data_IF_255286405996
#
_entry.id   IF_255286405996
#
_cell.length_a   1.000
_cell.length_b   1.000
_cell.length_c   1.000
_cell.angle_alpha   90.00
_cell.angle_beta   90.00
_cell.angle_gamma   90.00
#
_symmetry.space_group_name_H-M   'P 1'
#
loop_
_entity.id
_entity.type
_entity.pdbx_description
1 polymer ?
#
# COMPACT_ATOMS: atom_id res chain seq x y z
N UNK A 1 39.25 -5.49 -15.98
CA UNK A 1 38.46 -5.20 -14.73
C UNK A 1 37.37 -5.94 -13.91
N UNK A 2 37.48 -5.96 -13.03
CA UNK A 2 37.09 -6.51 -12.06
C UNK A 2 35.17 -5.75 -12.33
N UNK A 3 34.67 -6.68 -12.23
CA UNK A 3 33.06 -6.38 -13.15
C UNK A 3 32.53 -5.49 -11.80
N UNK A 4 31.43 -4.90 -11.70
CA UNK A 4 31.02 -4.61 -10.94
C UNK A 4 29.43 -4.85 -10.83
N UNK A 5 29.08 -4.95 -9.78
CA UNK A 5 27.37 -5.07 -9.14
C UNK A 5 26.37 -4.39 -8.95
N UNK A 6 25.21 -4.73 -9.15
CA UNK A 6 24.63 -3.71 -8.39
C UNK A 6 23.94 -4.36 -6.81
N UNK A 7 24.05 -3.34 -6.11
CA UNK A 7 23.59 -4.12 -4.38
C UNK A 7 22.69 -5.12 -4.93
N UNK A 8 22.48 -6.20 -3.97
CA UNK A 8 21.25 -7.14 -4.35
C UNK A 8 19.94 -6.39 -3.42
N UNK A 9 19.90 -5.45 -2.33
CA UNK A 9 18.46 -5.23 -2.30
C UNK A 9 17.89 -3.91 -3.02
N UNK A 10 18.68 -3.54 -3.98
CA UNK A 10 18.53 -2.60 -5.38
C UNK A 10 17.90 -3.38 -6.43
N UNK A 11 18.27 -4.60 -6.34
CA UNK A 11 18.15 -5.79 -7.28
C UNK A 11 16.45 -5.89 -7.03
N UNK A 12 16.48 -6.57 -5.74
CA UNK A 12 14.60 -6.76 -5.42
C UNK A 12 13.98 -5.02 -4.86
N UNK A 13 14.42 -3.89 -5.09
CA UNK A 13 13.67 -2.71 -5.38
C UNK A 13 13.15 -2.63 -6.86
N UNK A 14 14.18 -3.16 -7.54
CA UNK A 14 13.99 -2.81 -9.40
C UNK A 14 12.83 -3.72 -9.32
N UNK A 15 13.06 -5.17 -8.87
CA UNK A 15 12.21 -6.18 -9.39
C UNK A 15 10.76 -5.96 -9.01
N UNK A 16 10.59 -5.49 -7.56
CA UNK A 16 9.39 -5.02 -6.87
C UNK A 16 8.59 -3.65 -8.27
N UNK A 17 9.42 -2.75 -8.03
CA UNK A 17 8.64 -1.60 -9.06
C UNK A 17 8.06 -2.51 -10.34
N UNK A 18 8.97 -3.20 -10.96
CA UNK A 18 8.45 -3.80 -12.38
C UNK A 18 7.35 -4.78 -12.23
N UNK A 19 7.25 -5.43 -10.90
CA UNK A 19 5.82 -6.16 -10.68
C UNK A 19 5.01 -5.46 -10.66
N UNK A 20 5.13 -4.54 -9.99
CA UNK A 20 3.96 -3.40 -9.48
C UNK A 20 3.42 -2.56 -11.10
N UNK A 21 4.25 -2.27 -12.03
CA UNK A 21 4.31 -1.41 -12.93
C UNK A 21 5.13 -2.02 -14.27
N UNK A 22 4.45 -3.35 -14.55
CA UNK A 22 4.84 -3.62 -15.42
C UNK A 22 5.33 -3.29 -16.95
N UNK A 23 4.43 -2.18 -17.21
CA UNK A 23 4.54 -1.54 -18.79
C UNK A 23 5.37 -0.14 -18.14
N UNK A 24 6.07 -0.03 -17.13
CA UNK A 24 6.46 1.25 -17.09
C UNK A 24 7.79 1.54 -18.13
N UNK A 25 7.67 2.81 -18.29
CA UNK A 25 8.49 3.47 -18.92
C UNK A 25 10.75 3.27 -18.02
N UNK A 26 11.24 2.92 -18.34
CA UNK A 26 12.72 2.66 -18.30
C UNK A 26 13.54 3.57 -18.41
N UNK A 27 13.22 4.80 -19.46
CA UNK A 27 14.26 6.14 -19.73
C UNK A 27 15.54 6.58 -19.33
N UNK A 28 15.08 6.90 -17.81
CA UNK A 28 15.79 7.25 -16.59
C UNK A 28 15.92 6.37 -15.97
N UNK A 29 16.06 4.65 -16.02
CA UNK A 29 16.75 4.14 -15.07
C UNK A 29 17.85 4.28 -15.20
N UNK A 30 18.87 3.98 -14.01
CA UNK A 30 20.47 4.02 -14.03
C UNK A 30 21.28 3.56 -12.83
N UNK A 31 22.02 2.80 -13.26
CA UNK A 31 22.80 2.14 -11.89
C UNK A 31 23.66 2.47 -11.70
N UNK A 32 24.55 2.56 -13.17
CA UNK A 32 26.28 2.91 -12.97
C UNK A 32 26.53 4.35 -13.43
N UNK A 33 27.22 5.11 -12.65
CA UNK A 33 27.71 6.66 -13.33
C UNK A 33 28.28 6.37 -14.33
N UNK A 34 28.13 7.42 -15.20
CA UNK A 34 28.53 7.83 -16.56
C UNK A 34 30.40 7.93 -16.29
N UNK A 35 31.15 7.66 -17.31
CA UNK A 35 32.38 7.87 -17.30
C UNK A 35 33.02 9.06 -16.53
N UNK A 36 32.38 10.41 -16.35
CA UNK A 36 32.22 11.45 -16.10
C UNK A 36 32.02 11.82 -14.55
N UNK A 37 30.84 11.14 -14.26
CA UNK A 37 30.37 10.90 -12.66
C UNK A 37 31.78 9.76 -11.98
N UNK A 38 32.73 9.75 -12.59
CA UNK A 38 33.96 8.39 -11.76
C UNK A 38 34.72 9.25 -11.36
N UNK A 39 34.72 10.57 -11.35
CA UNK A 39 35.38 11.40 -10.86
C UNK A 39 35.45 11.76 -9.11
N UNK A 40 34.27 11.60 -8.34
CA UNK A 40 33.55 12.10 -7.73
C UNK A 40 33.05 11.09 -6.96
N UNK A 41 32.73 11.43 -5.55
CA UNK A 41 32.22 10.54 -4.42
C UNK A 41 30.59 10.39 -4.96
N UNK A 42 30.37 8.86 -5.26
CA UNK A 42 28.58 8.45 -5.12
C UNK A 42 28.48 7.57 -5.44
N UNK A 43 27.56 6.97 -4.87
CA UNK A 43 26.79 5.40 -4.45
C UNK A 43 26.87 4.69 -6.14
N UNK A 44 26.09 5.73 -7.11
CA UNK A 44 26.64 5.30 -8.71
C UNK A 44 27.80 4.50 -9.23
N UNK A 45 29.18 4.93 -8.14
CA UNK A 45 30.56 4.38 -8.46
C UNK A 45 30.71 3.40 -7.49
N UNK A 46 31.15 2.09 -8.24
CA UNK A 46 31.20 1.16 -7.57
C UNK A 46 32.36 1.16 -6.21
N UNK A 47 31.95 0.68 -5.05
CA UNK A 47 32.44 0.74 -3.63
C UNK A 47 34.07 -0.32 -3.84
N UNK A 48 34.50 -0.52 -2.88
CA UNK A 48 36.43 -1.06 -3.24
C UNK A 48 35.35 -2.87 -3.35
N UNK A 49 34.37 -2.95 -2.72
CA UNK A 49 33.88 -4.35 -3.47
C UNK A 49 33.25 -4.25 -4.58
N UNK A 50 33.58 -3.64 -4.95
CA UNK A 50 32.88 -3.55 -6.64
C UNK A 50 31.43 -3.21 -6.67
N UNK A 51 30.89 -2.88 -5.81
CA UNK A 51 29.35 -2.43 -5.60
C UNK A 51 28.81 -1.06 -5.58
N UNK A 52 27.91 -1.33 -6.78
CA UNK A 52 26.91 0.31 -6.85
C UNK A 52 26.11 0.34 -6.12
N UNK A 53 25.76 1.23 -4.93
CA UNK A 53 24.83 1.04 -3.85
C UNK A 53 23.79 2.03 -4.36
N UNK A 54 23.64 2.53 -5.65
CA UNK A 54 22.73 3.57 -5.60
C UNK A 54 21.82 3.14 -7.05
N UNK A 55 20.55 3.37 -7.25
CA UNK A 55 19.48 3.22 -8.50
C UNK A 55 18.59 3.91 -8.68
N UNK A 56 18.26 4.59 -10.01
CA UNK A 56 17.76 5.86 -10.02
C UNK A 56 16.69 4.61 -11.04
N UNK A 57 14.98 5.48 -10.87
CA UNK A 57 13.66 4.54 -11.14
C UNK A 57 13.17 5.51 -11.96
N UNK A 58 12.74 5.56 -13.10
CA UNK A 58 12.00 6.12 -14.20
C UNK A 58 10.56 6.48 -13.50
N UNK A 59 10.45 8.03 -13.61
CA UNK A 59 8.57 8.26 -12.68
C UNK A 59 7.75 8.47 -14.58
N UNK A 60 6.94 7.16 -14.32
CA UNK A 60 5.95 6.90 -14.95
C UNK A 60 4.36 6.73 -14.77
N UNK A 61 3.80 7.59 -13.70
CA UNK A 61 2.92 7.22 -13.15
C UNK A 61 1.68 6.88 -14.18
N UNK A 62 1.51 7.18 -15.29
CA UNK A 62 0.35 6.63 -16.53
C UNK A 62 0.55 4.95 -16.48
N UNK A 63 1.64 4.58 -16.30
CA UNK A 63 2.05 2.77 -16.35
C UNK A 63 2.43 2.04 -14.88
N UNK A 64 1.77 2.66 -13.98
CA UNK A 64 1.93 2.56 -12.58
C UNK A 64 3.27 2.78 -11.49
N UNK A 65 4.24 3.66 -12.05
CA UNK A 65 5.89 3.39 -11.81
C UNK A 65 5.58 5.31 -11.24
N UNK A 66 4.52 5.52 -9.89
CA UNK A 66 4.27 6.94 -9.67
C UNK A 66 5.39 7.02 -8.32
N UNK A 67 6.79 7.78 -8.96
CA UNK A 67 7.59 7.73 -7.86
C UNK A 67 7.88 8.49 -6.50
N UNK A 68 6.44 9.12 -6.57
CA UNK A 68 5.94 10.14 -5.56
C UNK A 68 5.36 9.10 -4.78
N UNK A 69 4.64 8.22 -4.63
CA UNK A 69 4.05 7.38 -4.03
C UNK A 69 5.31 6.32 -3.47
N UNK A 70 5.96 5.83 -4.54
CA UNK A 70 7.60 4.84 -3.89
C UNK A 70 8.03 5.97 -3.33
N UNK A 71 8.43 6.68 -3.58
CA UNK A 71 9.46 7.86 -2.77
C UNK A 71 9.00 7.85 -1.14
N UNK A 72 7.40 8.00 -1.10
CA UNK A 72 7.02 8.03 0.58
C UNK A 72 6.93 6.59 1.15
N UNK A 73 6.76 5.80 0.32
CA UNK A 73 7.08 4.20 0.95
C UNK A 73 8.08 3.67 0.96
N UNK A 74 9.39 4.00 0.41
CA UNK A 74 10.56 3.73 1.06
C UNK A 74 10.69 4.59 2.60
N UNK A 75 10.74 5.64 2.58
CA UNK A 75 10.83 6.80 3.74
C UNK A 75 9.98 6.53 4.52
N UNK A 76 9.38 5.48 5.12
CA UNK A 76 8.30 5.42 6.02
C UNK A 76 8.37 3.74 6.51
N UNK A 77 8.28 3.08 5.44
CA UNK A 77 9.22 1.71 5.51
C UNK A 77 10.62 1.39 5.78
N UNK A 78 11.32 2.18 5.84
CA UNK A 78 12.95 2.43 6.17
C UNK A 78 13.26 0.80 5.75
N UNK A 79 13.36 0.41 4.94
CA UNK A 79 14.14 -1.17 4.72
C UNK A 79 16.01 -0.77 5.25
N UNK A 80 15.82 -1.94 6.11
CA UNK A 80 17.22 -2.19 6.44
C UNK A 80 18.70 -1.51 5.65
N UNK A 81 18.56 -1.50 4.62
CA UNK A 81 19.53 -1.35 3.85
C UNK A 81 19.31 0.07 3.37
N UNK A 82 18.27 0.91 2.98
CA UNK A 82 18.37 2.16 2.53
C UNK A 82 19.10 3.52 3.61
N UNK A 83 19.60 4.01 3.00
CA UNK A 83 20.45 5.51 3.02
C UNK A 83 19.72 6.03 3.26
N UNK A 84 19.56 6.60 2.31
CA UNK A 84 18.44 7.76 1.31
C UNK A 84 17.49 7.40 0.55
N UNK A 85 17.02 8.50 -0.24
CA UNK A 85 15.62 8.47 -1.01
C UNK A 85 15.56 9.90 -1.61
N UNK A 86 15.86 10.27 -2.84
CA UNK A 86 15.74 11.65 -3.32
C UNK A 86 14.99 11.33 -4.01
N UNK A 87 13.70 12.50 -4.07
CA UNK A 87 12.60 12.58 -5.01
C UNK A 87 12.14 14.29 -5.13
N UNK A 88 11.46 14.62 -6.56
CA UNK A 88 11.05 16.09 -6.74
C UNK A 88 11.38 17.79 -5.40
N UNK A 89 12.91 17.38 -5.80
CA UNK A 89 13.92 18.78 -4.92
C UNK A 89 13.97 18.25 -3.84
N UNK A 90 13.21 16.92 -3.09
CA UNK A 90 13.55 16.54 -1.96
C UNK A 90 14.18 15.36 -1.10
N UNK A 91 14.73 15.50 0.21
CA UNK A 91 15.46 13.89 0.40
C UNK A 91 15.51 14.13 1.52
N UNK A 92 15.34 12.32 2.15
CA UNK A 92 14.82 11.81 3.02
C UNK A 92 16.11 10.75 3.37
N UNK A 93 16.43 10.56 4.77
CA UNK A 93 17.58 10.01 4.95
C UNK A 93 17.74 9.41 6.55
N UNK A 94 18.25 7.95 6.65
CA UNK A 94 18.50 7.58 7.83
C UNK A 94 19.19 8.04 8.87
N UNK A 95 19.90 8.77 8.25
CA UNK A 95 21.06 9.95 9.37
C UNK A 95 20.24 10.79 9.84
N UNK A 96 19.01 11.32 9.10
CA UNK A 96 18.34 12.69 9.35
C UNK A 96 16.74 12.39 9.86
N UNK A 97 16.43 11.08 10.73
CA UNK A 97 15.39 10.50 10.53
C UNK A 97 13.95 10.54 10.04
N UNK A 98 14.56 10.26 8.77
CA UNK A 98 13.50 10.11 7.25
C UNK A 98 12.64 11.40 7.32
N UNK A 99 12.72 12.18 8.24
CA UNK A 99 12.14 13.97 7.57
C UNK A 99 12.36 13.94 5.92
N UNK A 100 11.46 14.51 5.46
CA UNK A 100 11.55 15.31 4.03
C UNK A 100 12.75 16.70 4.21
N UNK A 101 13.50 16.98 3.58
CA UNK A 101 14.72 18.16 3.71
C UNK A 101 14.68 18.31 2.08
N UNK A 102 14.76 19.56 1.92
CA UNK A 102 15.12 20.25 0.36
C UNK A 102 16.68 19.82 -0.12
N UNK A 103 16.01 19.05 -1.46
CA UNK A 103 17.44 18.73 -2.26
C UNK A 103 17.79 20.10 -3.01
N UNK A 104 19.36 20.20 -2.83
CA UNK A 104 20.04 21.38 -3.61
C UNK A 104 20.96 20.83 -4.59
N UNK A 105 20.68 19.40 -4.71
CA UNK A 105 21.88 19.21 -5.88
C UNK A 105 21.34 19.48 -7.51
N UNK A 106 21.94 19.28 -8.36
CA UNK A 106 21.84 19.91 -9.93
C UNK A 106 20.84 19.21 -10.39
N UNK A 107 20.56 17.71 -10.26
CA UNK A 107 19.39 17.09 -10.59
C UNK A 107 18.41 17.44 -9.93
N UNK A 108 17.24 17.44 -10.58
CA UNK A 108 16.21 18.16 -9.48
C UNK A 108 15.31 16.67 -8.95
N UNK A 109 15.81 15.69 -9.50
CA UNK A 109 15.06 14.19 -9.27
C UNK A 109 13.31 14.19 -9.59
N UNK A 110 13.00 15.02 -10.69
CA UNK A 110 11.54 15.17 -11.23
C UNK A 110 11.23 14.35 -12.07
N UNK A 111 12.15 13.59 -12.35
CA UNK A 111 12.18 12.40 -14.09
C UNK A 111 12.19 11.09 -13.43
N UNK A 112 12.84 11.06 -12.48
CA UNK A 112 13.37 9.54 -11.70
C UNK A 112 13.13 10.05 -10.22
N UNK A 113 12.91 8.60 -9.48
CA UNK A 113 13.62 8.70 -8.10
C UNK A 113 14.54 7.96 -7.69
N UNK A 114 15.98 9.05 -6.93
CA UNK A 114 17.44 8.04 -6.62
C UNK A 114 16.96 7.59 -5.05
N UNK A 115 17.88 5.93 -4.82
CA UNK A 115 17.39 5.72 -3.72
C UNK A 115 19.26 5.26 -3.75
N UNK A 116 19.37 5.59 -2.44
CA UNK A 116 20.66 4.58 -2.33
C UNK A 116 20.68 3.54 -0.98
N UNK A 117 21.70 2.98 -0.63
CA UNK A 117 21.43 1.39 0.44
C UNK A 117 23.15 1.98 0.78
N UNK A 118 23.02 0.61 1.86
CA UNK A 118 24.28 0.89 2.91
C UNK A 118 24.50 2.00 4.13
N UNK A 119 25.80 2.10 4.43
CA UNK A 119 25.87 2.80 5.23
C UNK A 119 27.43 3.62 4.91
N UNK A 120 27.90 4.90 5.62
CA UNK A 120 29.23 5.30 5.44
C UNK A 120 28.69 6.88 3.78
N UNK A 121 29.88 6.86 3.72
CA UNK A 121 30.13 7.83 2.65
C UNK A 121 29.62 7.99 0.89
N UNK A 122 29.41 8.53 0.08
CA UNK A 122 28.97 8.08 -1.16
C UNK A 122 30.00 7.56 -2.46
N UNK A 123 29.81 6.27 -2.56
CA UNK A 123 31.13 6.30 -3.02
C UNK A 123 31.82 4.85 -2.39
N UNK A 124 31.85 4.47 -1.17
CA UNK A 124 32.12 4.07 0.09
C UNK A 124 31.27 3.40 0.70
N UNK A 125 30.05 3.44 0.20
CA UNK A 125 28.80 2.62 1.31
C UNK A 125 29.11 1.08 1.48
N UNK A 126 29.07 1.27 2.95
CA UNK A 126 29.53 -0.62 3.54
C UNK A 126 27.85 -1.25 3.53
N UNK A 127 28.29 -2.18 3.68
CA UNK A 127 26.55 -3.14 4.67
C UNK A 127 25.66 -2.32 5.25
N UNK A 128 24.64 -2.83 5.55
CA UNK A 128 23.63 -3.73 4.79
C UNK A 128 23.23 -3.43 3.22
N UNK A 129 23.78 -3.08 2.25
CA UNK A 129 23.22 -2.72 0.76
C UNK A 129 22.57 -4.16 0.28
N UNK A 130 23.63 -5.40 0.43
CA UNK A 130 22.90 -6.64 0.16
C UNK A 130 22.08 -7.44 1.09
N UNK A 131 20.98 -6.49 1.98
CA UNK A 131 20.07 -7.25 2.61
C UNK A 131 19.10 -7.54 1.90
N UNK A 132 18.33 -8.72 0.97
CA UNK A 132 17.33 -8.89 0.19
C UNK A 132 15.73 -9.35 0.39
N UNK A 133 15.86 -8.84 1.82
CA UNK A 133 14.16 -8.78 1.99
C UNK A 133 13.71 -7.93 1.16
N UNK A 134 12.00 -8.07 1.51
CA UNK A 134 11.05 -7.38 0.30
C UNK A 134 11.70 -5.91 0.82
N UNK A 135 11.11 -5.02 -0.11
CA UNK A 135 11.01 -3.24 -0.26
C UNK A 135 9.17 -3.11 0.42
N UNK A 136 8.71 -4.57 0.13
CA UNK A 136 7.04 -4.31 0.57
C UNK A 136 6.46 -3.61 -0.42
N UNK A 137 6.64 -3.33 -1.59
CA UNK A 137 5.83 -2.61 -3.19
C UNK A 137 4.88 -3.62 -3.23
N UNK A 138 5.60 -4.99 -3.14
CA UNK A 138 4.27 -6.08 -4.09
C UNK A 138 3.50 -7.07 -3.04
N UNK A 139 3.64 -6.63 -1.97
CA UNK A 139 2.87 -7.52 -0.48
C UNK A 139 1.61 -7.20 -0.47
N UNK A 140 1.07 -6.26 -1.48
CA UNK A 140 -0.38 -5.83 -1.02
C UNK A 140 0.06 -4.09 -0.16
N UNK A 141 1.31 -3.80 0.72
CA UNK A 141 1.69 -3.03 1.46
C UNK A 141 1.80 -1.75 0.87
N UNK A 142 1.57 -1.18 -0.35
CA UNK A 142 1.27 0.21 -0.69
C UNK A 142 -0.08 0.09 -1.18
N UNK A 143 -0.84 1.14 -0.29
CA UNK A 143 -2.03 1.52 -0.49
C UNK A 143 -3.24 0.88 -0.34
N UNK A 144 -4.01 0.34 0.94
CA UNK A 144 -5.12 0.14 0.66
C UNK A 144 -6.49 1.35 0.29
N UNK A 145 -6.08 2.17 -0.40
CA UNK A 145 -6.61 3.24 -0.98
C UNK A 145 -6.37 2.74 -2.44
N UNK A 146 -7.52 2.55 -3.34
CA UNK A 146 -7.35 2.63 -4.72
C UNK A 146 -8.43 3.59 -5.66
N UNK A 147 -8.60 3.06 -6.44
CA UNK A 147 -9.51 4.50 -7.71
C UNK A 147 -9.80 3.68 -8.85
N UNK A 148 -10.71 4.21 -9.76
CA UNK A 148 -10.92 4.52 -10.70
C UNK A 148 -10.35 3.96 -11.59
N UNK A 149 -9.78 2.97 -12.88
CA UNK A 149 -8.81 1.78 -13.19
C UNK A 149 -7.68 0.91 -12.32
N UNK A 150 -7.83 0.86 -11.51
CA UNK A 150 -6.58 0.73 -10.43
C UNK A 150 -7.32 -1.26 -10.60
N UNK A 151 -6.49 -2.03 -10.35
CA UNK A 151 -6.56 -3.79 -10.43
C UNK A 151 -5.69 -3.97 -9.64
N UNK A 152 -6.13 -5.50 -8.86
CA UNK A 152 -5.71 -6.27 -8.06
C UNK A 152 -5.88 -6.46 -6.45
N UNK A 153 -5.20 -7.25 -5.94
CA UNK A 153 -5.68 -7.35 -4.31
C UNK A 153 -6.04 -6.35 -3.49
N UNK A 154 -5.88 -5.42 -3.80
CA UNK A 154 -6.16 -4.09 -3.28
C UNK A 154 -7.97 -3.72 -3.06
N UNK A 155 -8.03 -3.68 -4.21
CA UNK A 155 -9.17 -3.22 -4.98
C UNK A 155 -10.15 -4.58 -4.26
N UNK A 156 -9.47 -5.77 -4.44
CA UNK A 156 -11.08 -7.02 -4.39
C UNK A 156 -11.11 -6.90 -2.63
N UNK A 157 -10.00 -6.44 -1.57
CA UNK A 157 -10.20 -6.43 -0.51
C UNK A 157 -11.47 -5.33 -0.48
N UNK A 158 -10.91 -3.66 -0.57
CA UNK A 158 -12.04 -2.95 -0.79
C UNK A 158 -13.21 -3.52 -1.12
N UNK A 159 -13.70 -3.85 -2.33
CA UNK A 159 -15.23 -4.27 -3.09
C UNK A 159 -15.45 -5.32 -1.85
N UNK A 160 -14.78 -6.16 -1.06
CA UNK A 160 -15.13 -7.52 0.13
C UNK A 160 -16.10 -6.46 0.97
N UNK A 161 -15.10 -5.53 1.41
CA UNK A 161 -15.34 -4.19 2.41
C UNK A 161 -16.66 -3.43 2.06
N UNK A 162 -16.90 -3.47 0.47
CA UNK A 162 -18.45 -2.80 0.81
C UNK A 162 -19.57 -3.91 0.33
N UNK A 163 -19.32 -5.13 0.25
CA UNK A 163 -20.23 -5.81 0.39
C UNK A 163 -20.67 -6.05 1.52
N UNK A 164 -19.60 -6.32 2.56
CA UNK A 164 -19.85 -6.29 4.11
C UNK A 164 -20.90 -4.96 4.99
N UNK A 165 -20.16 -4.10 4.10
CA UNK A 165 -21.32 -2.44 4.27
C UNK A 165 -22.71 -2.52 3.66
N UNK A 166 -23.00 -3.45 3.11
CA UNK A 166 -24.51 -3.59 2.40
C UNK A 166 -24.79 -3.08 0.80
N UNK A 167 -23.13 -2.48 0.68
CA UNK A 167 -22.78 -1.98 -0.61
C UNK A 167 -21.92 -2.73 -2.14
N UNK A 168 -22.82 -4.12 -2.25
CA UNK A 168 -21.90 -4.76 -3.18
C UNK A 168 -21.82 -3.92 -4.73
N UNK A 169 -20.56 -3.90 -5.21
CA UNK A 169 -20.54 -3.69 -6.72
C UNK A 169 -21.06 -4.53 -7.57
N UNK A 170 -21.73 -4.15 -8.68
CA UNK A 170 -21.95 -4.99 -9.80
C UNK A 170 -21.13 -6.00 -9.92
N UNK A 171 -20.95 -7.34 -10.08
CA UNK A 171 -20.01 -7.57 -10.47
C UNK A 171 -19.25 -8.61 -9.42
N UNK A 172 -19.61 -8.31 -8.12
CA UNK A 172 -18.59 -8.42 -6.81
C UNK A 172 -17.30 -8.23 -6.78
N UNK A 173 -16.58 -9.18 -6.20
CA UNK A 173 -15.48 -8.66 -5.18
C UNK A 173 -14.15 -9.17 -6.66
N UNK A 174 -14.17 -8.72 -7.65
CA UNK A 174 -13.30 -9.00 -8.84
C UNK A 174 -11.83 -8.61 -9.15
N UNK A 175 -11.27 -7.84 -8.35
CA UNK A 175 -10.47 -7.11 -7.96
C UNK A 175 -9.98 -6.06 -9.21
N UNK A 176 -11.46 -5.46 -9.99
CA UNK A 176 -11.34 -4.01 -10.99
C UNK A 176 -11.90 -3.41 -10.48
N UNK A 177 -11.44 -1.81 -10.47
CA UNK A 177 -12.33 -0.71 -9.94
C UNK A 177 -12.76 -0.02 -11.14
N UNK A 178 -13.49 -0.60 -11.12
CA UNK A 178 -14.63 -0.07 -12.91
C UNK A 178 -15.19 0.84 -12.12
N UNK A 179 -16.47 1.31 -12.98
CA UNK A 179 -17.70 1.93 -12.65
C UNK A 179 -18.85 1.50 -11.49
N UNK A 180 -18.89 0.32 -11.68
CA UNK A 180 -19.64 -0.69 -10.80
C UNK A 180 -18.83 -0.35 -9.19
N UNK A 181 -18.08 -0.21 -8.77
CA UNK A 181 -17.42 -0.04 -7.50
C UNK A 181 -17.51 1.17 -7.34
N UNK A 182 -16.79 2.14 -7.99
CA UNK A 182 -17.24 3.69 -7.90
C UNK A 182 -18.36 3.67 -7.43
N UNK A 183 -19.60 3.54 -8.37
CA UNK A 183 -20.71 3.48 -7.77
C UNK A 183 -21.21 3.20 -6.60
N UNK A 184 -20.74 1.69 -6.13
CA UNK A 184 -21.09 1.04 -5.33
C UNK A 184 -20.44 2.44 -3.69
N UNK A 185 -19.05 2.67 -4.00
CA UNK A 185 -18.61 3.47 -3.06
C UNK A 185 -19.03 4.75 -2.64
N UNK A 186 -19.54 5.48 -4.00
CA UNK A 186 -20.60 6.44 -3.90
C UNK A 186 -21.45 6.14 -2.45
N UNK A 187 -22.44 5.15 -2.95
CA UNK A 187 -23.30 4.68 -2.28
C UNK A 187 -23.65 4.51 -1.05
N UNK A 188 -22.24 3.79 -0.38
CA UNK A 188 -22.10 3.91 1.08
C UNK A 188 -21.26 4.69 1.31
N UNK A 189 -20.55 5.70 0.90
CA UNK A 189 -20.41 7.39 1.58
C UNK A 189 -21.70 7.95 1.61
N UNK A 190 -22.86 8.06 0.73
CA UNK A 190 -23.87 8.78 0.72
C UNK A 190 -24.97 8.33 1.51
N UNK A 191 -24.74 6.98 2.32
CA UNK A 191 -25.31 6.66 3.51
C UNK A 191 -25.11 6.95 4.69
N UNK A 192 -23.56 6.90 5.00
CA UNK A 192 -23.20 7.33 5.75
C UNK A 192 -23.53 8.93 6.50
N UNK A 193 -24.36 10.02 5.35
CA UNK A 193 -24.58 11.08 5.51
C UNK A 193 -23.68 12.14 4.88
N UNK A 194 -22.84 11.86 3.80
CA UNK A 194 -21.60 12.63 3.40
C UNK A 194 -22.31 13.64 1.89
N UNK A 195 -21.67 14.84 1.41
CA UNK A 195 -21.70 15.31 0.85
C UNK A 195 -21.44 15.22 -0.89
N UNK A 196 -20.57 13.73 -0.81
CA UNK A 196 -20.10 13.01 -1.80
C UNK A 196 -20.33 13.12 -2.72
N UNK A 197 -19.72 13.18 -4.09
CA UNK A 197 -20.36 13.63 -5.47
C UNK A 197 -19.84 12.40 -6.17
N UNK A 198 -18.88 11.32 -5.98
CA UNK A 198 -17.64 11.00 -6.61
C UNK A 198 -17.44 9.61 -5.49
N UNK A 199 -17.24 8.71 -5.97
CA UNK A 199 -16.76 7.05 -5.58
C UNK A 199 -15.43 6.71 -6.58
N UNK A 200 -14.90 7.65 -7.28
CA UNK A 200 -13.94 6.96 -8.24
C UNK A 200 -12.54 6.65 -7.24
N UNK A 201 -12.39 7.09 -6.06
CA UNK A 201 -11.23 7.41 -5.14
C UNK A 201 -12.00 6.83 -3.71
N UNK A 202 -11.15 5.66 -3.44
CA UNK A 202 -11.40 4.92 -2.47
C UNK A 202 -9.86 5.79 -1.03
N UNK A 203 -10.35 7.30 -0.53
CA UNK A 203 -10.13 7.62 0.06
C UNK A 203 -9.74 7.77 1.60
N UNK A 204 -8.42 8.35 2.24
CA UNK A 204 -8.76 8.00 3.28
C UNK A 204 -9.77 8.58 4.35
N UNK A 205 -10.78 8.96 3.81
CA UNK A 205 -12.23 9.98 4.02
C UNK A 205 -13.23 8.48 3.96
N UNK A 206 -13.03 7.80 3.08
CA UNK A 206 -14.30 6.77 2.03
C UNK A 206 -13.41 5.82 3.14
N UNK A 207 -12.70 5.69 3.28
CA UNK A 207 -12.10 4.54 4.08
C UNK A 207 -12.62 4.49 5.54
N UNK A 208 -12.68 5.78 5.88
CA UNK A 208 -13.32 5.76 7.36
C UNK A 208 -14.99 5.91 7.51
N UNK A 209 -15.46 6.65 6.57
CA UNK A 209 -16.92 6.17 6.14
C UNK A 209 -17.29 5.25 5.87
N UNK A 210 -16.54 3.92 5.23
CA UNK A 210 -16.91 2.58 4.75
C UNK A 210 -16.71 1.89 6.40
N UNK A 211 -15.90 1.86 6.98
CA UNK A 211 -15.74 1.64 8.34
C UNK A 211 -17.16 1.91 9.39
N UNK A 212 -17.24 3.29 9.67
CA UNK A 212 -18.36 3.70 10.18
C UNK A 212 -19.84 2.99 9.65
N UNK A 213 -19.98 2.74 8.42
CA UNK A 213 -21.34 1.82 8.39
C UNK A 213 -21.34 0.21 8.76
N UNK A 214 -19.51 -0.25 8.08
CA UNK A 214 -19.82 -1.40 8.90
C UNK A 214 -20.15 -1.84 10.27
N UNK A 215 -19.94 -0.62 11.59
CA UNK A 215 -19.83 -0.30 12.44
C UNK A 215 -21.49 -0.38 12.67
N UNK A 216 -21.84 0.16 12.26
CA UNK A 216 -23.42 0.57 12.17
C UNK A 216 -24.31 -0.57 12.49
N UNK A 217 -24.02 -1.62 11.05
CA UNK A 217 -25.07 -2.65 10.42
C UNK A 217 -24.26 -4.02 11.76
N UNK A 218 -23.16 -3.98 12.46
CA UNK A 218 -22.66 -5.06 13.36
C UNK A 218 -23.32 -4.58 14.55
N UNK A 219 -23.43 -3.32 14.98
CA UNK A 219 -24.42 -3.00 16.06
C UNK A 219 -25.65 -3.08 16.19
N UNK A 220 -26.40 -3.85 15.39
CA UNK A 220 -27.75 -4.17 15.27
C UNK A 220 -28.20 -5.07 16.55
N UNK A 221 -28.69 -5.50 17.21
CA UNK A 221 -28.87 -6.46 17.86
C UNK A 221 -30.30 -7.09 17.14
N UNK A 222 -29.72 -8.65 17.82
CA UNK A 222 -31.25 -9.46 17.28
C UNK A 222 -32.46 -9.26 17.83
N UNK A 223 -33.22 -9.02 16.82
CA UNK A 223 -35.09 -8.81 16.78
C UNK A 223 -35.35 -9.61 18.71
N UNK A 224 -36.13 -8.77 19.18
CA UNK A 224 -36.61 -8.83 20.71
C UNK A 224 -37.48 -10.93 20.71
N UNK A 225 -37.03 -11.47 21.35
CA UNK A 225 -38.05 -12.43 21.17
C UNK A 225 -39.41 -12.05 21.20
N UNK A 226 -40.73 -12.88 20.78
CA UNK A 226 -42.02 -12.26 20.53
C UNK A 226 -42.53 -12.84 22.40
N UNK A 227 -43.08 -11.06 23.12
CA UNK A 227 -43.40 -11.53 24.63
C UNK A 227 -45.22 -11.94 24.54
N UNK A 228 -45.26 -13.10 24.74
CA UNK A 228 -46.51 -13.17 25.25
C UNK A 228 -47.24 -14.36 24.02
N UNK A 229 -47.31 -15.83 24.99
CA UNK A 229 -47.96 -16.70 24.28
C UNK A 229 -49.20 -16.88 25.73
N UNK A 230 -50.26 -16.78 25.27
CA UNK A 230 -51.28 -16.52 26.17
C UNK A 230 -51.93 -18.14 26.00
N UNK A 231 -51.46 -19.03 27.23
CA UNK A 231 -52.61 -19.59 27.69
C UNK A 231 -53.40 -20.22 28.33
N UNK A 232 -54.74 -20.45 27.56
CA UNK A 232 -56.52 -20.60 28.04
C UNK A 232 -55.98 -21.98 27.95
N UNK A 233 -56.29 -22.84 29.16
CA UNK A 233 -56.21 -23.76 29.37
C UNK A 233 -56.89 -24.28 30.72
N UNK A 234 -57.91 -24.81 30.72
CA UNK A 234 -58.26 -25.50 32.84
C UNK A 234 -57.75 -26.47 32.42
N UNK A 235 -57.33 -27.24 33.82
CA UNK A 235 -56.61 -28.53 33.95
C UNK A 235 -58.02 -28.94 35.09
N UNK A 236 -58.55 -29.55 34.33
CA UNK A 236 -59.82 -30.93 35.12
C UNK A 236 -58.74 -31.80 35.45
N UNK A 237 -58.31 -31.90 36.68
CA UNK A 237 -57.58 -33.25 37.64
C UNK A 237 -58.99 -34.37 38.12
N UNK A 238 -58.69 -35.49 37.43
CA UNK A 238 -59.23 -36.74 37.69
C UNK A 238 -58.09 -37.76 38.52
N UNK A 239 -58.23 -38.44 39.90
CA UNK A 239 -57.13 -38.87 40.53
C UNK A 239 -57.48 -40.44 39.78
N UNK A 240 -56.72 -41.92 40.13
CA UNK A 240 -56.59 -42.65 41.31
C UNK A 240 -54.43 -42.66 41.59
N UNK A 241 -54.26 -43.43 42.32
CA UNK A 241 -54.91 -43.96 43.57
C UNK A 241 -53.52 -45.07 44.06
N UNK A 242 -53.68 -45.22 45.53
CA UNK A 242 -52.84 -46.30 46.47
C UNK A 242 -51.17 -46.17 46.07
N UNK A 243 -50.82 -46.65 47.22
CA UNK A 243 -50.87 -47.37 48.16
C UNK A 243 -49.39 -47.58 48.69
N UNK A 244 -49.74 -47.63 50.30
CA UNK A 244 -49.32 -47.82 51.53
C UNK A 244 -47.59 -48.45 51.48
N UNK A 245 -46.75 -48.61 52.22
CA UNK A 245 -46.66 -48.18 53.60
C UNK A 245 -45.74 -47.51 54.85
#
# INVERSE_FOLDING_TARGET
MSGWRLARSLEVLRAEVNTIAPGRSKVSDGTIGDAAHRGGASDHNPNAAGVVCAIDLTHDPAHGADMHRIAEHIRTRRHVAAKYVIWNRRIASASSGWAWRTYTGSNPHTKHMHVSVGTGPDGKSTGPYDDTSPWGLSTGGIDMFCKLGDKGPVVEAMQRLLMVAGHPPEGGADGDYGPATSRALLAARQEVGTTATSGDTYSPAAYAQLFQLIARRQSTPPAPLPTRLLITGEVTATIPGQARA
#
